data_IF_065781253667
#
_entry.id   IF_065781253667
#
_cell.length_a   1.000
_cell.length_b   1.000
_cell.length_c   1.000
_cell.angle_alpha   90.00
_cell.angle_beta   90.00
_cell.angle_gamma   90.00
#
_symmetry.space_group_name_H-M   'P 1'
#
loop_
_entity.id
_entity.type
_entity.pdbx_description
1 polymer ?
#
# COMPACT_ATOMS: atom_id res chain seq x y z
N UNK A 1 35.19 -19.79 20.48
CA UNK A 1 33.93 -20.31 19.47
C UNK A 1 33.76 -21.68 19.47
N UNK A 2 34.61 -22.81 19.25
CA UNK A 2 33.93 -23.99 19.68
C UNK A 2 32.93 -24.19 20.75
N UNK A 3 31.97 -25.37 21.14
CA UNK A 3 31.10 -25.36 21.76
C UNK A 3 30.46 -24.20 22.36
N UNK A 4 30.10 -23.22 21.66
CA UNK A 4 28.70 -22.37 21.56
C UNK A 4 27.62 -22.72 21.06
N UNK A 5 26.24 -22.69 21.67
CA UNK A 5 25.08 -22.60 21.09
C UNK A 5 24.66 -21.65 21.27
N UNK A 6 23.89 -20.93 19.99
CA UNK A 6 23.21 -19.66 20.03
C UNK A 6 21.47 -19.92 19.51
N UNK A 7 20.84 -19.17 19.61
CA UNK A 7 19.00 -19.69 19.64
C UNK A 7 18.93 -18.32 19.79
N UNK A 8 17.88 -18.03 18.38
CA UNK A 8 17.04 -17.12 18.77
C UNK A 8 15.22 -17.47 18.54
N UNK A 9 14.66 -16.49 19.09
CA UNK A 9 13.26 -16.60 19.58
C UNK A 9 12.37 -14.92 18.76
N UNK A 10 11.83 -15.60 17.72
CA UNK A 10 11.37 -14.43 17.00
C UNK A 10 9.72 -14.66 16.81
N UNK A 11 8.74 -13.54 17.31
CA UNK A 11 7.03 -14.34 17.55
C UNK A 11 6.82 -14.11 16.53
N UNK A 12 7.13 -12.98 15.08
CA UNK A 12 6.62 -13.03 13.82
C UNK A 12 7.19 -12.68 12.55
N UNK A 13 7.23 -13.52 11.75
CA UNK A 13 7.57 -13.10 10.82
C UNK A 13 6.77 -12.39 9.51
N UNK A 14 5.32 -11.59 10.14
CA UNK A 14 4.62 -10.59 9.45
C UNK A 14 4.62 -9.65 10.03
N UNK A 15 4.84 -8.29 9.99
CA UNK A 15 4.66 -7.47 10.75
C UNK A 15 3.82 -6.04 9.92
N UNK A 16 3.55 -5.15 10.67
CA UNK A 16 3.39 -4.01 9.74
C UNK A 16 3.81 -3.04 10.16
N UNK A 17 3.83 -1.61 9.50
CA UNK A 17 5.16 -0.71 9.91
C UNK A 17 4.16 -0.07 10.92
N UNK A 18 5.34 0.29 11.91
CA UNK A 18 4.56 0.80 13.23
C UNK A 18 4.31 -0.29 14.42
N UNK A 19 4.76 -1.51 13.68
CA UNK A 19 4.85 -2.70 14.97
C UNK A 19 6.23 -3.03 15.49
N UNK A 20 6.67 -3.49 16.65
CA UNK A 20 7.86 -3.20 17.57
C UNK A 20 7.81 -5.19 16.86
N UNK A 21 8.48 -5.77 16.42
CA UNK A 21 9.59 -6.76 16.33
C UNK A 21 9.71 -7.39 17.66
N UNK A 22 9.87 -8.22 18.64
CA UNK A 22 10.12 -8.77 19.85
C UNK A 22 11.09 -10.03 19.02
N UNK A 23 12.74 -9.77 19.61
CA UNK A 23 13.13 -10.84 19.43
C UNK A 23 14.09 -10.90 20.89
N UNK A 24 14.14 -12.29 20.86
CA UNK A 24 15.26 -12.59 22.36
C UNK A 24 16.11 -14.01 21.91
N UNK A 25 17.76 -13.35 21.69
CA UNK A 25 18.93 -13.53 21.67
C UNK A 25 19.06 -14.57 22.74
N UNK A 26 19.62 -15.99 22.81
CA UNK A 26 20.02 -16.41 24.01
C UNK A 26 21.47 -16.86 23.51
N UNK A 27 22.70 -17.15 24.25
CA UNK A 27 24.13 -17.55 23.66
C UNK A 27 24.41 -18.20 25.39
N UNK A 28 24.61 -19.64 24.87
CA UNK A 28 24.92 -20.71 26.19
C UNK A 28 26.49 -21.15 25.14
N UNK A 29 27.63 -20.96 26.56
CA UNK A 29 28.80 -22.34 26.44
C UNK A 29 28.68 -23.23 26.95
N UNK A 30 28.59 -24.36 26.13
CA UNK A 30 28.81 -26.11 26.34
C UNK A 30 30.33 -26.27 26.81
N UNK A 31 31.04 -25.09 27.17
CA UNK A 31 32.74 -25.74 27.06
C UNK A 31 32.86 -25.80 28.98
N UNK A 32 33.88 -26.35 29.38
CA UNK A 32 34.64 -26.12 30.37
C UNK A 32 35.47 -25.04 30.77
N UNK A 33 35.88 -24.41 29.60
CA UNK A 33 36.06 -22.77 29.96
C UNK A 33 35.46 -21.88 29.74
N UNK A 34 35.56 -20.98 30.43
CA UNK A 34 34.89 -19.37 30.51
C UNK A 34 35.24 -18.67 29.06
N UNK A 35 34.22 -18.23 28.32
CA UNK A 35 34.46 -17.39 27.20
C UNK A 35 34.59 -15.95 27.78
N UNK A 36 35.18 -15.07 28.13
CA UNK A 36 35.66 -13.73 28.13
C UNK A 36 35.45 -13.05 27.17
N UNK A 37 34.31 -12.20 27.06
CA UNK A 37 34.38 -10.75 26.06
C UNK A 37 33.80 -11.28 24.39
N UNK A 38 32.68 -12.28 24.11
CA UNK A 38 31.87 -11.89 23.27
C UNK A 38 30.95 -11.15 22.81
N UNK A 39 31.62 -10.62 21.19
CA UNK A 39 30.62 -9.34 20.75
C UNK A 39 29.44 -10.60 19.92
N UNK A 40 28.10 -10.06 20.26
CA UNK A 40 26.98 -10.95 19.53
C UNK A 40 26.73 -9.76 18.75
N UNK A 41 25.83 -10.42 18.01
CA UNK A 41 25.18 -9.26 17.00
C UNK A 41 24.42 -10.07 15.70
N UNK A 42 23.36 -9.74 15.90
CA UNK A 42 22.34 -10.33 14.71
C UNK A 42 22.14 -9.33 13.44
N UNK A 43 22.96 -9.92 12.26
CA UNK A 43 22.94 -9.32 11.03
C UNK A 43 21.81 -9.09 10.50
N UNK A 44 20.61 -8.75 10.83
CA UNK A 44 19.20 -8.29 10.19
C UNK A 44 19.38 -7.04 9.80
N UNK A 45 18.73 -6.90 8.49
CA UNK A 45 18.97 -5.91 7.52
C UNK A 45 17.64 -4.98 7.53
N UNK A 46 17.12 -4.75 8.74
CA UNK A 46 15.76 -3.96 8.83
C UNK A 46 16.41 -2.35 9.27
N UNK A 47 16.17 -1.26 8.82
CA UNK A 47 16.39 0.22 8.49
C UNK A 47 16.75 0.45 10.13
N UNK A 48 17.78 1.12 10.58
CA UNK A 48 17.71 1.46 12.18
C UNK A 48 17.82 0.64 12.83
N UNK A 49 18.45 -0.78 12.72
CA UNK A 49 18.60 -2.05 13.35
C UNK A 49 20.34 -1.98 13.78
N UNK A 50 20.78 -2.29 15.29
CA UNK A 50 21.85 -2.87 15.41
C UNK A 50 21.81 -3.01 16.51
N UNK A 51 22.25 -4.46 16.80
CA UNK A 51 21.94 -5.17 18.34
C UNK A 51 23.52 -5.59 19.05
N UNK A 52 24.53 -5.37 18.38
CA UNK A 52 25.47 -5.20 19.30
C UNK A 52 25.56 -5.06 20.32
N UNK A 53 25.86 -6.69 21.28
CA UNK A 53 25.92 -6.69 22.60
C UNK A 53 27.21 -7.44 23.04
N UNK A 54 28.29 -7.09 24.28
CA UNK A 54 29.54 -7.63 24.54
C UNK A 54 28.57 -8.40 25.57
N UNK A 55 29.09 -9.47 25.58
CA UNK A 55 28.71 -10.69 26.97
C UNK A 55 29.76 -11.31 27.34
N UNK A 56 30.09 -11.71 28.64
CA UNK A 56 30.72 -12.41 28.89
C UNK A 56 30.38 -13.98 29.22
N UNK A 57 30.24 -15.36 29.35
CA UNK A 57 29.78 -16.69 29.90
C UNK A 57 30.43 -17.27 30.11
N UNK A 58 30.38 -17.51 31.40
CA UNK A 58 30.97 -18.49 32.43
C UNK A 58 31.22 -20.08 32.15
N UNK A 59 31.78 -20.95 32.82
CA UNK A 59 31.98 -22.26 32.59
C UNK A 59 30.58 -22.87 32.06
N UNK A 60 29.88 -23.48 31.26
CA UNK A 60 28.84 -23.61 31.39
C UNK A 60 27.36 -23.01 31.34
N UNK A 61 27.59 -21.47 31.44
CA UNK A 61 26.69 -19.94 31.73
C UNK A 61 26.20 -19.84 30.28
N UNK A 62 24.80 -19.04 30.36
CA UNK A 62 24.30 -19.00 29.22
C UNK A 62 23.86 -16.94 29.92
N UNK A 63 23.89 -16.54 28.80
CA UNK A 63 23.00 -15.42 28.63
C UNK A 63 21.80 -15.25 27.53
N UNK A 64 20.77 -14.04 27.94
CA UNK A 64 19.67 -14.15 27.42
C UNK A 64 19.22 -12.81 27.53
N UNK A 65 18.84 -11.82 26.61
CA UNK A 65 18.04 -10.79 26.40
C UNK A 65 17.53 -10.50 25.20
N UNK A 66 16.40 -9.49 25.50
CA UNK A 66 15.62 -9.12 24.94
C UNK A 66 15.52 -7.90 23.91
N UNK A 67 15.84 -7.87 22.72
CA UNK A 67 15.82 -6.58 21.97
C UNK A 67 14.32 -6.36 21.49
N UNK A 68 14.03 -5.12 20.96
CA UNK A 68 12.74 -4.45 20.38
C UNK A 68 13.30 -3.47 19.24
N UNK A 69 12.45 -4.48 17.87
CA UNK A 69 12.84 -3.67 16.59
C UNK A 69 11.85 -2.66 15.84
N UNK A 70 11.33 -1.77 15.89
CA UNK A 70 10.83 -1.03 15.42
C UNK A 70 10.25 -1.10 13.93
N UNK A 71 9.37 -1.72 13.20
CA UNK A 71 9.16 -1.60 11.74
C UNK A 71 9.01 -0.71 11.15
N UNK A 72 9.69 0.42 10.88
CA UNK A 72 10.02 1.60 10.44
C UNK A 72 9.59 2.18 8.26
N UNK A 73 9.55 0.98 8.03
CA UNK A 73 9.56 0.86 6.94
C UNK A 73 8.91 -0.79 6.18
N UNK A 74 7.99 -0.42 4.96
CA UNK A 74 7.56 -1.94 4.61
C UNK A 74 8.32 -2.60 3.71
N UNK A 75 8.61 -4.00 3.36
CA UNK A 75 9.65 -4.41 2.64
C UNK A 75 9.52 -5.66 2.78
N UNK A 76 10.56 -6.34 2.85
CA UNK A 76 11.11 -8.02 2.77
C UNK A 76 12.19 -7.40 2.83
N UNK A 77 12.69 -8.04 4.76
CA UNK A 77 13.90 -7.65 4.97
C UNK A 77 14.29 -9.67 5.73
N UNK A 78 15.94 -9.24 5.64
CA UNK A 78 16.82 -10.79 5.43
C UNK A 78 16.45 -10.25 7.55
N UNK A 79 16.33 -11.46 8.45
CA UNK A 79 16.43 -11.59 9.93
C UNK A 79 17.52 -12.22 10.19
N UNK A 80 18.91 -12.05 11.06
CA UNK A 80 19.86 -12.99 10.87
C UNK A 80 20.65 -12.83 9.88
N UNK A 81 21.93 -13.32 9.85
CA UNK A 81 21.94 -14.61 10.74
C UNK A 81 22.89 -13.64 12.34
N UNK A 82 22.76 -14.67 13.03
CA UNK A 82 23.62 -14.16 14.29
C UNK A 82 25.29 -14.48 14.33
N UNK A 83 25.76 -13.10 14.26
CA UNK A 83 27.34 -13.23 14.37
C UNK A 83 27.70 -13.06 15.77
N UNK A 84 28.82 -13.95 15.77
CA UNK A 84 29.33 -14.24 17.02
C UNK A 84 31.17 -13.47 16.98
N UNK A 85 31.53 -13.08 17.36
CA UNK A 85 33.15 -12.28 17.18
C UNK A 85 33.40 -12.37 18.56
N UNK A 86 35.07 -12.54 18.56
CA UNK A 86 35.61 -12.86 19.77
C UNK A 86 36.78 -11.63 19.42
N UNK A 87 37.46 -10.82 20.02
CA UNK A 87 38.63 -9.85 19.44
C UNK A 87 39.46 -10.39 20.53
N UNK A 88 40.74 -10.35 20.63
CA UNK A 88 41.71 -10.92 21.40
C UNK A 88 42.06 -9.42 22.65
N UNK A 89 42.86 -9.73 23.78
CA UNK A 89 42.83 -8.39 24.39
C UNK A 89 43.66 -7.38 23.97
N UNK A 90 44.52 -7.31 22.66
CA UNK A 90 45.06 -6.44 22.30
C UNK A 90 44.68 -6.10 20.62
N UNK A 91 43.43 -6.65 20.05
CA UNK A 91 42.47 -6.33 19.54
C UNK A 91 43.30 -6.79 17.97
N UNK A 92 43.99 -7.47 18.11
CA UNK A 92 45.12 -7.94 16.82
C UNK A 92 44.38 -8.75 15.94
N UNK A 93 43.41 -9.82 16.41
CA UNK A 93 42.70 -10.93 15.83
C UNK A 93 41.28 -11.04 16.16
N UNK A 94 40.79 -11.10 15.46
CA UNK A 94 39.29 -10.96 15.49
C UNK A 94 38.64 -12.63 14.70
N UNK A 95 38.10 -13.21 15.83
CA UNK A 95 37.79 -14.24 15.06
C UNK A 95 35.82 -14.14 15.25
N UNK A 96 35.70 -14.79 13.97
CA UNK A 96 34.14 -14.71 14.10
C UNK A 96 33.15 -16.21 13.60
N UNK A 97 32.29 -16.06 14.08
CA UNK A 97 30.99 -17.76 13.64
C UNK A 97 29.77 -17.01 13.82
N UNK A 98 29.14 -17.88 12.79
CA UNK A 98 27.74 -17.03 12.31
C UNK A 98 27.09 -18.19 13.28
N UNK A 99 25.83 -18.00 13.25
CA UNK A 99 24.75 -18.84 13.99
C UNK A 99 23.81 -18.86 13.75
N UNK A 100 22.29 -19.96 13.53
CA UNK A 100 21.35 -19.44 13.48
C UNK A 100 21.26 -19.50 11.64
N UNK A 101 20.18 -19.91 10.94
CA UNK A 101 19.68 -19.66 9.99
C UNK A 101 19.26 -18.13 9.69
N UNK A 102 19.05 -17.64 7.90
CA UNK A 102 18.23 -16.39 8.34
C UNK A 102 16.90 -16.55 8.25
N UNK A 103 16.07 -15.82 8.20
CA UNK A 103 15.02 -15.57 8.29
C UNK A 103 14.13 -14.71 7.32
N UNK A 104 12.87 -15.13 6.51
CA UNK A 104 12.54 -13.77 5.83
C UNK A 104 11.16 -13.28 6.72
N UNK A 105 11.27 -11.72 6.81
CA UNK A 105 10.33 -11.07 7.66
C UNK A 105 9.73 -9.97 6.61
N UNK A 106 8.46 -10.37 6.38
CA UNK A 106 7.88 -9.05 5.52
C UNK A 106 6.90 -7.75 6.36
N UNK A 107 7.60 -6.64 6.10
CA UNK A 107 6.72 -5.55 6.92
C UNK A 107 5.51 -5.32 5.79
N UNK A 108 4.40 -5.38 6.38
CA UNK A 108 3.00 -4.96 5.12
C UNK A 108 3.40 -3.36 5.37
N UNK A 109 2.45 -2.43 4.53
CA UNK A 109 2.21 -0.71 4.89
C UNK A 109 0.91 -1.11 6.45
N UNK A 110 1.23 0.48 7.06
CA UNK A 110 0.52 0.91 7.83
C UNK A 110 -1.20 1.03 7.20
N UNK A 111 -2.21 0.61 7.94
CA UNK A 111 -3.71 0.32 7.46
C UNK A 111 -4.31 1.31 8.06
N UNK A 112 -5.23 2.47 7.52
CA UNK A 112 -6.19 3.61 8.66
C UNK A 112 -7.79 3.46 8.08
N UNK A 113 -8.15 2.99 9.24
CA UNK A 113 -9.79 3.43 8.98
C UNK A 113 -10.32 4.84 8.09
N UNK A 114 -10.59 5.24 7.02
CA UNK A 114 -10.87 6.57 6.16
C UNK A 114 -12.55 6.36 5.75
N UNK A 115 -13.25 6.43 6.86
CA UNK A 115 -14.65 6.06 6.55
C UNK A 115 -15.11 7.20 5.78
N UNK A 116 -14.86 7.97 5.77
CA UNK A 116 -15.35 9.50 5.27
C UNK A 116 -15.05 9.65 4.23
N UNK A 117 -13.60 8.89 3.23
CA UNK A 117 -13.13 9.16 1.98
C UNK A 117 -14.09 8.94 1.24
N UNK A 118 -14.48 9.84 -0.23
CA UNK A 118 -15.39 9.54 -1.34
C UNK A 118 -14.97 9.92 -2.58
N UNK A 119 -15.42 9.07 -3.86
CA UNK A 119 -14.97 9.19 -4.94
C UNK A 119 -16.35 9.43 -5.69
N UNK A 120 -16.11 11.20 -5.90
CA UNK A 120 -17.09 11.81 -6.64
C UNK A 120 -18.39 11.29 -7.60
N UNK A 121 -19.50 11.03 -6.52
CA UNK A 121 -20.67 10.82 -7.73
C UNK A 121 -20.36 11.71 -8.86
N UNK A 122 -20.72 11.18 -9.67
CA UNK A 122 -21.31 12.18 -10.97
C UNK A 122 -22.62 12.42 -10.80
N UNK A 123 -22.38 14.01 -10.80
CA UNK A 123 -23.88 14.45 -10.73
C UNK A 123 -24.94 13.89 -11.79
N UNK A 124 -26.07 12.94 -12.12
CA UNK A 124 -26.60 12.54 -12.53
C UNK A 124 -27.94 13.78 -11.39
N UNK A 125 -27.99 14.77 -11.84
CA UNK A 125 -29.36 15.29 -12.17
C UNK A 125 -30.43 14.79 -13.01
N UNK A 126 -31.20 14.16 -11.98
CA UNK A 126 -31.60 12.76 -12.54
C UNK A 126 -31.80 11.33 -11.72
N UNK A 127 -32.16 11.33 -10.23
CA UNK A 127 -32.88 10.25 -9.72
C UNK A 127 -31.81 10.28 -8.48
N UNK A 128 -31.91 11.09 -7.82
CA UNK A 128 -32.12 10.85 -6.40
C UNK A 128 -32.83 9.80 -5.80
N UNK A 129 -32.95 8.52 -5.76
CA UNK A 129 -33.57 8.08 -4.22
C UNK A 129 -33.20 6.53 -4.80
N UNK A 130 -32.55 6.11 -3.18
CA UNK A 130 -32.74 4.10 -3.39
C UNK A 130 -31.79 3.40 -3.92
N UNK A 131 -30.45 3.56 -2.72
CA UNK A 131 -29.97 1.42 -3.22
C UNK A 131 -29.54 1.40 -1.94
N UNK A 132 -30.30 1.65 -0.39
CA UNK A 132 -30.00 0.34 0.20
C UNK A 132 -30.28 -0.71 -0.44
N UNK A 133 -30.42 -1.86 0.37
CA UNK A 133 -30.23 -3.09 -0.61
C UNK A 133 -29.09 -3.86 -1.40
N UNK A 134 -28.94 -4.82 -1.98
CA UNK A 134 -29.21 -6.02 -1.05
C UNK A 134 -27.62 -7.09 -0.86
N UNK A 135 -27.89 -7.34 0.47
CA UNK A 135 -27.19 -9.08 0.25
C UNK A 135 -27.91 -9.74 -0.21
N UNK A 136 -27.16 -9.76 -1.45
CA UNK A 136 -26.97 -11.53 -2.13
C UNK A 136 -26.56 -10.98 -3.34
N UNK A 137 -25.68 -12.14 -3.44
CA UNK A 137 -25.23 -11.84 -4.32
C UNK A 137 -25.38 -13.48 -5.28
N UNK A 138 -26.63 -12.99 -5.66
CA UNK A 138 -27.08 -13.79 -6.77
C UNK A 138 -27.13 -13.33 -8.32
N UNK A 139 -26.84 -13.59 -8.93
CA UNK A 139 -27.19 -12.58 -10.55
C UNK A 139 -28.33 -13.06 -10.90
N UNK A 140 -29.05 -11.98 -10.52
CA UNK A 140 -30.60 -11.93 -10.86
C UNK A 140 -30.64 -12.02 -12.36
N UNK A 141 -31.58 -12.65 -12.95
CA UNK A 141 -31.88 -12.65 -14.40
C UNK A 141 -32.66 -11.12 -14.37
N UNK A 142 -32.00 -10.26 -15.39
CA UNK A 142 -32.40 -8.96 -15.43
C UNK A 142 -33.38 -8.91 -16.36
N UNK A 143 -33.46 -9.41 -17.61
CA UNK A 143 -34.03 -9.68 -19.20
C UNK A 143 -33.96 -11.48 -19.29
N UNK A 144 -35.42 -11.64 -20.15
CA UNK A 144 -35.14 -13.23 -20.62
C UNK A 144 -35.46 -12.90 -22.14
N UNK A 145 -34.27 -13.48 -22.69
CA UNK A 145 -34.24 -13.31 -24.47
C UNK A 145 -34.59 -14.88 -24.98
N UNK A 146 -34.99 -14.73 -26.60
CA UNK A 146 -34.88 -16.01 -27.19
C UNK A 146 -33.56 -16.58 -26.87
N UNK A 147 -33.42 -17.87 -26.76
CA UNK A 147 -32.39 -18.88 -27.06
C UNK A 147 -31.93 -19.01 -28.24
N UNK A 148 -29.99 -18.38 -28.34
CA UNK A 148 -29.43 -18.27 -29.50
C UNK A 148 -28.64 -19.88 -29.07
N UNK A 149 -28.46 -20.62 -30.53
CA UNK A 149 -27.06 -21.40 -30.53
C UNK A 149 -26.60 -21.24 -30.10
N UNK A 150 -25.84 -21.79 -29.31
CA UNK A 150 -24.61 -21.29 -28.67
C UNK A 150 -24.65 -20.76 -26.84
N UNK A 151 -25.69 -20.36 -26.57
CA UNK A 151 -25.84 -20.21 -25.14
C UNK A 151 -25.85 -21.08 -24.66
N UNK A 152 -25.39 -21.11 -23.26
CA UNK A 152 -25.28 -22.64 -22.24
C UNK A 152 -26.58 -22.63 -21.49
N UNK A 153 -26.92 -24.23 -21.94
CA UNK A 153 -28.48 -25.31 -21.74
C UNK A 153 -28.00 -24.14 -19.63
N UNK A 154 -27.24 -24.61 -19.07
CA UNK A 154 -27.67 -23.61 -17.47
C UNK A 154 -27.93 -22.40 -17.21
N UNK A 155 -28.28 -21.69 -18.51
CA UNK A 155 -28.61 -20.25 -18.91
C UNK A 155 -29.95 -20.36 -19.34
N UNK A 156 -30.70 -21.94 -19.21
CA UNK A 156 -32.68 -21.23 -19.85
C UNK A 156 -33.02 -21.12 -18.35
N UNK A 157 -33.80 -20.23 -18.68
CA UNK A 157 -34.98 -19.91 -17.93
C UNK A 157 -36.49 -20.49 -17.83
N UNK A 158 -36.37 -22.14 -17.14
CA UNK A 158 -37.26 -23.27 -17.36
C UNK A 158 -38.86 -22.20 -17.15
N UNK A 159 -38.96 -21.40 -16.40
CA UNK A 159 -40.50 -21.04 -16.38
C UNK A 159 -40.58 -19.85 -17.65
N UNK A 160 -40.02 -19.31 -17.89
CA UNK A 160 -40.46 -18.31 -19.13
C UNK A 160 -40.63 -19.57 -20.45
N UNK A 161 -39.73 -20.34 -20.77
CA UNK A 161 -39.63 -21.28 -21.68
C UNK A 161 -40.89 -22.33 -21.53
N UNK A 162 -41.43 -22.81 -20.17
CA UNK A 162 -42.54 -23.40 -20.04
C UNK A 162 -44.01 -22.23 -20.29
N UNK A 163 -43.67 -20.82 -20.49
CA UNK A 163 -45.03 -20.33 -20.88
C UNK A 163 -45.36 -19.73 -22.13
N UNK A 164 -43.74 -19.40 -22.57
CA UNK A 164 -43.71 -19.45 -24.07
C UNK A 164 -43.42 -20.26 -24.90
N UNK A 165 -43.54 -21.38 -24.73
CA UNK A 165 -43.42 -22.82 -26.02
C UNK A 165 -41.69 -22.37 -26.49
N UNK A 166 -41.08 -21.98 -25.91
CA UNK A 166 -39.62 -21.98 -26.89
C UNK A 166 -38.92 -21.62 -25.59
N UNK A 167 -37.34 -22.23 -26.44
CA UNK A 167 -36.71 -21.71 -25.26
C UNK A 167 -35.80 -20.61 -24.55
N UNK A 168 -36.20 -19.93 -23.94
CA UNK A 168 -35.67 -18.84 -23.37
C UNK A 168 -34.05 -18.60 -22.47
N UNK A 169 -33.55 -18.01 -22.68
CA UNK A 169 -31.65 -17.54 -22.02
C UNK A 169 -32.16 -16.50 -20.77
N UNK A 170 -31.74 -17.18 -19.62
CA UNK A 170 -31.44 -15.90 -17.96
C UNK A 170 -30.24 -14.94 -19.51
N UNK A 171 -30.74 -13.66 -19.84
CA UNK A 171 -29.74 -12.65 -19.65
C UNK A 171 -29.35 -11.71 -18.08
N UNK A 172 -28.15 -11.96 -17.82
CA UNK A 172 -27.87 -11.27 -16.62
C UNK A 172 -27.66 -10.17 -17.35
N UNK A 173 -27.83 -8.93 -16.31
CA UNK A 173 -27.25 -7.99 -16.31
C UNK A 173 -25.99 -8.06 -15.62
N UNK A 174 -24.86 -8.23 -16.14
CA UNK A 174 -23.49 -7.55 -15.21
C UNK A 174 -24.09 -6.24 -14.58
N UNK A 175 -24.85 -6.41 -13.88
CA UNK A 175 -25.37 -5.06 -13.19
C UNK A 175 -24.18 -4.41 -12.87
N UNK A 176 -23.87 -2.82 -13.52
CA UNK A 176 -22.88 -2.32 -12.90
C UNK A 176 -22.36 -2.12 -12.19
N UNK A 177 -21.17 -3.06 -11.71
CA UNK A 177 -20.50 -3.00 -10.54
C UNK A 177 -19.03 -2.22 -10.94
N UNK A 178 -19.22 -0.78 -10.43
CA UNK A 178 -17.96 -0.35 -10.65
C UNK A 178 -16.49 -0.80 -9.48
N UNK A 179 -16.24 -1.10 -10.31
CA UNK A 179 -14.95 -1.57 -10.31
C UNK A 179 -13.68 -0.49 -9.59
N UNK A 180 -13.02 -0.09 -8.20
CA UNK A 180 -12.53 0.67 -7.97
C UNK A 180 -10.73 0.33 -7.85
N UNK A 181 -10.25 1.14 -8.80
CA UNK A 181 -8.61 0.94 -9.10
C UNK A 181 -8.10 1.95 -8.38
N UNK A 182 -6.94 1.68 -7.39
CA UNK A 182 -6.07 2.25 -6.86
C UNK A 182 -4.68 2.49 -7.45
N UNK A 183 -4.62 3.53 -7.57
CA UNK A 183 -3.25 3.90 -8.71
C UNK A 183 -1.74 4.67 -7.21
N UNK A 184 -1.39 3.90 -7.15
CA UNK A 184 -0.06 4.40 -6.17
C UNK A 184 1.24 4.83 -7.23
N UNK A 185 1.18 6.62 -7.22
CA UNK A 185 2.43 6.45 -7.94
C UNK A 185 4.06 6.38 -7.14
N UNK A 186 4.78 5.62 -7.77
CA UNK A 186 6.02 5.50 -7.30
C UNK A 186 7.02 5.56 -8.12
N UNK A 187 6.77 6.99 -8.87
CA UNK A 187 7.86 7.50 -9.31
C UNK A 187 8.92 7.97 -8.50
N UNK A 188 10.36 7.56 -8.66
CA UNK A 188 11.35 8.54 -7.97
C UNK A 188 11.88 9.65 -8.10
N UNK A 189 11.08 10.42 -8.76
CA UNK A 189 11.77 11.68 -8.92
C UNK A 189 10.91 12.79 -8.42
N UNK A 190 9.61 12.10 -7.82
CA UNK A 190 8.68 13.21 -6.95
C UNK A 190 8.68 12.51 -5.90
N UNK A 191 9.39 11.51 -5.34
CA UNK A 191 8.92 11.35 -4.00
C UNK A 191 10.06 12.40 -3.54
N UNK A 192 9.20 12.00 -1.38
CA UNK A 192 10.11 12.82 -0.98
C UNK A 192 10.47 12.41 0.46
N UNK A 193 10.92 12.86 1.50
CA UNK A 193 11.04 12.18 2.82
C UNK A 193 11.77 10.94 3.19
N UNK A 194 12.15 10.10 4.21
CA UNK A 194 12.88 9.32 4.50
C UNK A 194 12.11 8.52 5.52
N UNK A 195 11.90 7.04 5.68
CA UNK A 195 11.63 5.82 6.34
C UNK A 195 10.17 6.02 6.17
N UNK A 196 9.38 6.27 7.36
CA UNK A 196 8.07 5.68 7.71
C UNK A 196 7.79 7.70 7.60
N UNK A 197 8.51 8.46 7.47
CA UNK A 197 7.68 9.67 7.02
C UNK A 197 8.35 10.30 5.39
N UNK A 198 7.96 9.15 4.48
CA UNK A 198 8.20 9.63 3.42
C UNK A 198 6.98 9.05 2.16
N UNK A 199 6.76 9.91 1.22
CA UNK A 199 5.66 10.18 0.39
C UNK A 199 5.39 9.18 -0.09
N UNK A 200 6.67 7.74 -0.50
CA UNK A 200 5.94 6.92 -1.15
C UNK A 200 5.22 5.96 0.28
N UNK A 201 5.77 5.77 1.02
CA UNK A 201 5.29 4.86 2.42
C UNK A 201 3.35 5.94 2.72
N UNK A 202 3.46 7.15 2.91
CA UNK A 202 2.09 7.51 3.09
C UNK A 202 1.13 7.22 1.61
N UNK A 203 1.77 7.58 0.51
CA UNK A 203 0.93 6.69 -0.75
C UNK A 203 0.85 5.18 -0.46
N UNK A 204 1.43 4.45 -0.18
CA UNK A 204 1.34 3.16 0.06
C UNK A 204 0.21 2.84 0.61
N UNK A 205 0.77 3.56 2.22
CA UNK A 205 -0.15 3.18 3.71
C UNK A 205 -1.85 3.80 2.64
N UNK A 206 -2.32 5.04 2.07
CA UNK A 206 -3.60 5.24 1.93
C UNK A 206 -4.11 4.35 0.89
N UNK A 207 -3.20 3.60 -0.20
CA UNK A 207 -3.52 2.65 -1.14
C UNK A 207 -3.96 1.84 -0.70
N UNK A 208 -3.42 0.72 0.45
CA UNK A 208 -4.13 0.19 1.31
C UNK A 208 -5.06 -0.19 2.58
N UNK A 209 -5.25 1.76 2.83
CA UNK A 209 -6.64 1.92 3.70
C UNK A 209 -7.67 1.94 2.58
N UNK A 210 -7.50 2.96 1.27
CA UNK A 210 -8.54 2.39 0.75
C UNK A 210 -8.84 1.26 0.20
N UNK A 211 -8.02 0.19 -0.32
CA UNK A 211 -8.46 -0.85 -0.90
C UNK A 211 -9.13 -2.10 0.38
N UNK A 212 -8.80 -1.81 1.10
CA UNK A 212 -9.39 -2.49 2.93
C UNK A 212 -11.10 -1.62 2.60
N UNK A 213 -10.95 -0.85 2.46
CA UNK A 213 -12.62 -0.12 2.87
C UNK A 213 -13.33 -0.26 1.76
N UNK A 214 -13.05 -0.19 0.41
CA UNK A 214 -13.96 -0.65 -0.76
C UNK A 214 -14.14 -2.48 -0.68
N UNK A 215 -13.32 -3.14 -0.51
CA UNK A 215 -13.25 -4.56 -0.36
C UNK A 215 -13.90 -4.68 0.65
N UNK A 216 -14.44 -4.22 1.98
CA UNK A 216 -15.18 -4.24 2.79
C UNK A 216 -16.27 -3.84 1.95
N UNK A 217 -16.82 -2.26 1.65
CA UNK A 217 -18.20 -2.47 1.25
C UNK A 217 -18.66 -3.26 -0.32
N UNK A 218 -17.61 -4.33 -0.58
CA UNK A 218 -18.32 -5.17 -1.21
C UNK A 218 -18.04 -4.96 -2.74
N UNK A 219 -17.00 -4.19 -3.00
CA UNK A 219 -16.51 -3.12 -4.39
C UNK A 219 -15.67 -4.08 -4.78
N UNK A 220 -15.13 -4.45 -5.91
CA UNK A 220 -13.56 -4.96 -6.22
C UNK A 220 -13.03 -3.84 -6.69
N UNK A 221 -11.39 -4.51 -6.00
CA UNK A 221 -10.62 -3.59 -5.63
C UNK A 221 -9.23 -4.19 -6.41
N UNK A 222 -8.94 -3.34 -7.71
CA UNK A 222 -7.75 -3.32 -8.42
C UNK A 222 -6.35 -2.66 -7.58
N UNK A 223 -5.52 -2.45 -7.86
CA UNK A 223 -4.13 -2.22 -7.87
C UNK A 223 -3.13 -2.03 -9.22
N UNK A 224 -2.75 -0.83 -9.28
CA UNK A 224 -1.93 -0.59 -9.78
C UNK A 224 -0.54 0.58 -9.42
N UNK A 225 0.69 0.08 -9.25
CA UNK A 225 1.34 1.19 -9.25
C UNK A 225 3.21 0.54 -10.13
N UNK A 226 3.42 1.90 -10.63
CA UNK A 226 4.82 1.41 -10.92
C UNK A 226 6.15 2.29 -10.55
N UNK A 227 7.00 0.99 -9.76
CA UNK A 227 8.20 1.35 -8.85
C UNK A 227 9.05 0.57 -9.90
N UNK A 228 10.13 0.25 -9.06
CA UNK A 228 11.24 -0.73 -9.37
C UNK A 228 10.72 -1.55 -10.65
N UNK A 229 9.59 -2.37 -10.24
CA UNK A 229 8.38 -3.04 -11.52
C UNK A 229 7.12 -2.79 -11.75
N UNK A 230 6.49 -3.27 -12.77
CA UNK A 230 5.03 -2.55 -13.05
C UNK A 230 4.24 -3.81 -11.69
N UNK A 231 3.88 -3.32 -11.03
CA UNK A 231 2.54 -3.78 -10.00
C UNK A 231 1.21 -3.98 -10.06
N UNK A 232 0.92 -4.90 -11.02
CA UNK A 232 -0.94 -4.94 -11.12
C UNK A 232 -1.26 -6.23 -10.50
N UNK A 233 -2.77 -5.72 -9.91
CA UNK A 233 -3.55 -6.65 -9.65
C UNK A 233 -5.16 -6.39 -10.28
N UNK A 234 -5.41 -7.39 -11.03
CA UNK A 234 -6.60 -6.85 -11.17
C UNK A 234 -7.86 -6.77 -10.09
N UNK A 235 -8.68 -6.03 -10.68
CA UNK A 235 -9.98 -6.08 -9.79
C UNK A 235 -10.91 -7.31 -9.54
N UNK A 236 -10.67 -7.30 -8.43
CA UNK A 236 -11.56 -8.67 -7.71
C UNK A 236 -12.12 -8.36 -6.18
N UNK A 237 -12.99 -9.12 -5.84
CA UNK A 237 -13.39 -9.16 -4.52
C UNK A 237 -13.58 -10.29 -3.32
N UNK A 238 -12.83 -11.71 -4.19
CA UNK A 238 -12.13 -12.45 -3.75
C UNK A 238 -11.89 -12.94 -2.32
N UNK A 239 -11.59 -13.94 -1.45
CA UNK A 239 -11.09 -13.64 -0.55
C UNK A 239 -9.80 -13.43 -0.44
N UNK A 240 -9.00 -13.31 0.42
CA UNK A 240 -7.55 -13.14 -0.02
C UNK A 240 -7.19 -11.93 -0.55
N UNK A 241 -8.14 -10.94 -1.50
CA UNK A 241 -7.58 -9.96 -2.48
C UNK A 241 -6.76 -9.20 -1.81
N UNK A 242 -7.44 -8.38 -0.20
CA UNK A 242 -7.03 -7.50 0.30
C UNK A 242 -5.01 -8.12 0.80
N UNK A 243 -5.05 -9.26 0.68
CA UNK A 243 -3.73 -9.82 1.43
C UNK A 243 -2.54 -9.64 0.26
N UNK A 244 -3.15 -10.08 -0.62
CA UNK A 244 -2.10 -9.93 -2.01
C UNK A 244 -2.30 -8.46 -2.69
N UNK A 245 -3.14 -7.44 -2.01
CA UNK A 245 -2.88 -6.06 -2.39
C UNK A 245 -1.68 -5.36 -0.96
N UNK A 246 -1.52 -6.09 0.21
CA UNK A 246 -0.89 -5.70 1.11
C UNK A 246 0.97 -6.28 0.44
N UNK A 247 0.65 -7.42 -0.27
CA UNK A 247 1.78 -7.75 -0.27
C UNK A 247 2.67 -7.64 -1.13
N UNK A 248 1.78 -6.79 -2.76
CA UNK A 248 2.38 -6.39 -3.71
C UNK A 248 2.69 -5.07 -2.83
N UNK A 249 2.19 -4.29 -2.52
CA UNK A 249 2.90 -2.90 -1.65
C UNK A 249 3.80 -3.09 -0.99
N UNK A 250 3.57 -4.31 -0.50
CA UNK A 250 5.01 -4.50 1.17
C UNK A 250 6.39 -4.51 -0.12
N UNK A 251 6.26 -5.26 -1.44
CA UNK A 251 7.31 -4.97 -2.37
C UNK A 251 7.80 -4.10 -3.33
N UNK A 252 6.53 -2.83 -2.98
CA UNK A 252 7.35 -2.01 -4.26
C UNK A 252 7.48 -1.15 -3.64
N UNK A 253 9.15 -1.14 -4.55
CA UNK A 253 9.75 0.35 -4.24
C UNK A 253 9.72 1.70 -5.12
N UNK A 254 9.72 2.59 -4.76
CA UNK A 254 9.81 3.83 -5.15
C UNK A 254 10.86 4.50 -6.43
N UNK A 255 11.55 3.00 -6.85
CA UNK A 255 12.57 3.14 -7.66
C UNK A 255 12.12 3.63 -9.32
N UNK A 256 10.47 3.52 -9.61
CA UNK A 256 10.14 4.53 -10.95
C UNK A 256 10.48 5.18 -11.96
N UNK A 257 10.53 5.04 -13.29
CA UNK A 257 11.30 5.79 -13.93
C UNK A 257 9.88 6.13 -15.28
N UNK A 258 8.99 5.45 -14.70
CA UNK A 258 7.66 6.12 -15.80
C UNK A 258 6.88 7.05 -15.29
N UNK A 259 6.86 7.92 -16.02
CA UNK A 259 5.77 8.77 -15.56
C UNK A 259 4.46 8.36 -15.74
N UNK A 260 3.22 9.26 -14.74
CA UNK A 260 2.07 8.90 -14.40
C UNK A 260 1.36 9.06 -15.46
N UNK A 261 1.50 10.05 -16.07
CA UNK A 261 0.51 10.67 -17.48
C UNK A 261 1.06 9.02 -18.85
N UNK A 262 1.95 8.81 -18.64
CA UNK A 262 2.27 7.35 -19.28
C UNK A 262 1.86 6.10 -18.91
N UNK A 263 1.65 5.85 -17.51
CA UNK A 263 0.75 4.70 -17.07
C UNK A 263 -0.50 4.93 -17.50
N UNK A 264 -0.61 5.76 -16.70
CA UNK A 264 -2.38 6.26 -17.02
C UNK A 264 -2.92 5.86 -18.70
N UNK A 265 -1.99 6.53 -19.80
CA UNK A 265 -1.76 6.22 -21.04
C UNK A 265 -2.28 4.59 -20.84
N UNK A 266 -0.98 3.81 -20.99
CA UNK A 266 -0.96 2.61 -21.27
C UNK A 266 -1.99 1.67 -20.38
N UNK A 267 -2.46 2.01 -19.60
CA UNK A 267 -3.59 1.49 -18.59
C UNK A 267 -4.85 1.63 -19.18
N UNK A 268 -4.99 2.13 -20.36
CA UNK A 268 -6.61 3.22 -20.86
C UNK A 268 -7.43 2.19 -20.79
N UNK A 269 -7.06 0.94 -21.33
CA UNK A 269 -7.75 -0.38 -21.63
C UNK A 269 -8.79 -1.14 -20.43
N UNK A 270 -8.08 -0.78 -18.99
CA UNK A 270 -8.63 -1.28 -18.02
C UNK A 270 -10.01 -0.61 -17.26
N UNK A 271 -10.09 0.62 -17.86
CA UNK A 271 -11.04 1.55 -17.64
C UNK A 271 -12.41 1.34 -18.59
N UNK A 272 -13.44 0.55 -17.48
CA UNK A 272 -14.89 0.50 -17.84
C UNK A 272 -15.04 1.26 -18.40
N UNK A 273 -16.84 1.18 -18.77
CA UNK A 273 -17.54 2.43 -18.58
C UNK A 273 -17.74 2.29 -16.93
N UNK A 274 -18.08 3.05 -16.05
CA UNK A 274 -18.56 4.14 -14.81
C UNK A 274 -17.54 2.87 -13.92
N UNK A 275 -16.01 2.38 -14.34
CA UNK A 275 -15.07 2.45 -13.42
C UNK A 275 -14.55 3.79 -12.07
N UNK A 276 -14.24 3.40 -11.38
CA UNK A 276 -13.17 4.57 -10.36
C UNK A 276 -11.90 3.97 -10.11
N UNK A 277 -11.27 5.43 -10.62
CA UNK A 277 -9.78 5.36 -10.42
C UNK A 277 -9.33 6.47 -9.20
N UNK A 278 -8.95 5.88 -8.49
CA UNK A 278 -8.10 6.94 -7.34
C UNK A 278 -6.72 7.00 -7.39
N UNK A 279 -5.92 8.39 -7.70
CA UNK A 279 -4.49 8.49 -8.09
C UNK A 279 -4.18 9.00 -6.52
N UNK A 280 -2.82 8.93 -6.27
CA UNK A 280 -2.91 8.98 -5.08
C UNK A 280 -0.75 9.12 -5.85
N UNK A 281 -0.44 10.30 -5.52
CA UNK A 281 0.73 10.97 -5.88
C UNK A 281 1.00 12.16 -5.42
N UNK A 282 2.72 12.14 -5.11
CA UNK A 282 3.11 13.49 -4.82
C UNK A 282 3.66 14.65 -6.07
N UNK A 283 3.09 14.12 -7.15
CA UNK A 283 3.93 15.01 -8.30
C UNK A 283 3.21 16.60 -8.47
N UNK A 284 4.57 17.39 -8.41
CA UNK A 284 3.92 18.32 -9.34
C UNK A 284 3.69 19.23 -10.69
N UNK A 285 3.26 18.00 -11.71
CA UNK A 285 3.73 18.11 -13.07
C UNK A 285 1.83 17.93 -13.26
N UNK A 286 2.04 18.78 -14.17
CA UNK A 286 0.40 18.95 -15.01
C UNK A 286 -0.70 17.85 -15.94
N UNK A 287 0.78 17.31 -16.38
CA UNK A 287 0.69 16.57 -17.74
C UNK A 287 -0.25 15.36 -17.24
N UNK A 288 -0.51 14.99 -16.27
CA UNK A 288 -1.20 13.40 -15.70
C UNK A 288 -2.81 14.28 -15.54
N UNK A 289 -2.84 15.33 -14.70
CA UNK A 289 -3.75 16.10 -15.23
C UNK A 289 -5.38 16.15 -15.96
N UNK A 290 -4.05 16.33 -17.08
CA UNK A 290 -4.44 16.21 -18.92
C UNK A 290 -5.19 14.89 -18.85
N UNK A 291 -4.50 13.85 -18.96
CA UNK A 291 -4.48 12.48 -18.99
C UNK A 291 -5.88 11.99 -17.85
N UNK A 292 -6.45 12.24 -16.89
CA UNK A 292 -7.49 12.62 -15.94
C UNK A 292 -8.20 12.84 -16.84
N UNK A 293 -8.40 14.20 -17.37
CA UNK A 293 -9.65 14.66 -17.54
C UNK A 293 -10.39 14.09 -19.20
N UNK A 294 -8.93 13.22 -19.77
CA UNK A 294 -9.57 12.44 -21.01
C UNK A 294 -10.25 10.98 -20.34
N UNK A 295 -9.83 10.28 -19.35
CA UNK A 295 -10.71 9.38 -18.52
C UNK A 295 -12.16 9.63 -18.34
N UNK A 296 -12.07 11.04 -17.94
CA UNK A 296 -13.06 11.68 -17.12
C UNK A 296 -14.37 11.70 -18.42
N UNK A 297 -13.42 12.27 -19.87
CA UNK A 297 -14.71 12.11 -20.63
C UNK A 297 -15.28 10.90 -21.33
N UNK A 298 -14.54 9.68 -20.85
CA UNK A 298 -14.88 7.92 -21.06
C UNK A 298 -15.79 7.45 -19.86
N UNK A 299 -16.28 9.07 -19.01
CA UNK A 299 -16.96 8.36 -17.61
C UNK A 299 -16.31 7.22 -16.74
N UNK A 300 -15.46 7.73 -16.37
CA UNK A 300 -14.54 6.95 -15.77
C UNK A 300 -14.64 8.24 -14.50
N UNK A 301 -14.66 7.90 -13.08
CA UNK A 301 -15.19 8.37 -12.37
C UNK A 301 -13.53 8.85 -11.46
N UNK A 302 -13.16 9.99 -11.07
CA UNK A 302 -12.02 10.12 -10.77
C UNK A 302 -11.55 10.85 -9.78
N UNK A 303 -11.39 10.49 -8.08
CA UNK A 303 -10.52 11.18 -7.04
C UNK A 303 -9.07 11.03 -7.14
N UNK A 304 -8.20 11.93 -6.60
CA UNK A 304 -7.06 12.51 -6.49
C UNK A 304 -6.55 12.52 -5.00
N UNK A 305 -5.77 11.93 -4.15
CA UNK A 305 -5.06 12.13 -3.49
C UNK A 305 -3.75 12.79 -3.42
N UNK A 306 -3.29 14.12 -2.78
CA UNK A 306 -2.20 14.87 -3.24
C UNK A 306 -1.10 14.53 -2.01
N UNK A 307 -0.24 14.32 -1.83
CA UNK A 307 0.94 14.32 -0.92
C UNK A 307 1.74 15.49 -1.00
N UNK A 308 1.81 16.21 -0.06
CA UNK A 308 2.57 17.72 0.17
C UNK A 308 4.19 18.03 -0.01
N UNK A 309 4.38 17.12 -1.23
CA UNK A 309 6.13 17.66 -1.51
C UNK A 309 6.96 18.33 -0.38
N UNK A 310 6.44 19.44 0.07
CA UNK A 310 6.91 20.53 0.55
C UNK A 310 6.86 20.15 2.32
N UNK A 311 6.04 19.90 2.70
CA UNK A 311 6.02 18.76 3.97
C UNK A 311 6.77 18.01 4.25
N UNK A 312 7.49 17.30 3.24
CA UNK A 312 7.88 15.92 3.15
C UNK A 312 9.29 16.51 2.91
N UNK A 313 10.42 17.59 3.06
CA UNK A 313 11.33 17.91 3.32
C UNK A 313 11.53 18.05 1.79
N UNK A 314 10.68 18.14 0.60
CA UNK A 314 10.73 17.48 -0.93
C UNK A 314 10.85 19.38 -1.56
N UNK A 315 12.37 19.43 -2.60
CA UNK A 315 12.35 20.48 -3.30
C UNK A 315 11.06 21.16 -4.84
N UNK A 316 9.78 20.44 -4.53
CA UNK A 316 9.12 20.29 -5.39
C UNK A 316 7.92 20.61 -4.51
N UNK A 317 7.23 22.01 -4.96
CA UNK A 317 5.71 22.43 -4.93
C UNK A 317 4.84 21.31 -4.98
N UNK A 318 3.75 20.17 -4.87
CA UNK A 318 2.84 19.72 -4.94
C UNK A 318 1.31 20.60 -5.06
N UNK A 319 1.61 21.49 -4.57
CA UNK A 319 0.64 23.10 -4.61
C UNK A 319 0.34 23.07 -5.69
N UNK A 320 1.48 23.19 -6.70
CA UNK A 320 0.91 23.84 -8.20
C UNK A 320 0.01 23.26 -8.81
N UNK A 321 0.17 22.11 -8.67
CA UNK A 321 -0.95 21.38 -9.52
C UNK A 321 -2.40 21.59 -8.82
N UNK A 322 -2.53 21.98 -8.33
CA UNK A 322 -3.94 22.21 -7.67
C UNK A 322 -5.43 23.09 -8.26
N UNK A 323 -4.81 24.05 -9.04
CA UNK A 323 -5.49 25.66 -9.89
C UNK A 323 -5.95 24.19 -11.35
N UNK A 324 -4.91 22.92 -12.14
CA UNK A 324 -5.00 22.46 -12.81
C UNK A 324 -6.22 21.37 -12.26
N UNK A 325 -5.85 20.83 -11.17
CA UNK A 325 -7.56 19.53 -10.94
C UNK A 325 -8.45 20.45 -10.36
N UNK A 326 -8.54 21.82 -10.23
CA UNK A 326 -10.10 22.66 -10.39
C UNK A 326 -10.66 22.70 -11.60
N UNK A 327 -9.68 23.23 -12.25
CA UNK A 327 -10.07 23.32 -13.85
C UNK A 327 -10.62 21.86 -14.43
N UNK A 328 -10.05 21.29 -14.26
CA UNK A 328 -10.39 19.46 -14.73
C UNK A 328 -11.68 19.47 -13.47
N UNK A 329 -12.13 20.20 -12.70
CA UNK A 329 -13.38 19.99 -11.68
C UNK A 329 -13.19 18.49 -10.79
N UNK A 330 -11.75 18.24 -10.74
CA UNK A 330 -11.51 17.19 -9.79
C UNK A 330 -10.77 17.72 -8.07
N UNK A 331 -11.62 18.03 -7.30
CA UNK A 331 -10.97 18.62 -5.72
C UNK A 331 -10.20 17.53 -4.91
N UNK A 332 -9.08 17.75 -5.22
CA UNK A 332 -8.20 16.89 -4.23
C UNK A 332 -8.38 16.52 -2.69
N UNK A 333 -8.02 15.75 -2.48
CA UNK A 333 -7.27 15.22 -1.23
C UNK A 333 -6.12 15.55 -0.88
N UNK A 334 -5.44 16.70 0.04
CA UNK A 334 -4.46 17.13 -0.04
C UNK A 334 -3.71 16.37 1.71
N UNK A 335 -2.88 15.81 1.61
CA UNK A 335 -2.03 15.43 2.85
C UNK A 335 -0.88 15.42 3.02
N UNK A 336 -0.85 16.06 4.26
CA UNK A 336 1.02 16.56 4.89
C UNK A 336 1.70 15.95 5.61
N UNK A 337 2.72 15.95 5.84
CA UNK A 337 3.63 15.02 6.29
C UNK A 337 3.42 15.23 8.09
N UNK A 338 2.85 14.15 9.18
CA UNK A 338 2.64 14.56 10.39
C UNK A 338 1.34 14.27 10.45
N UNK A 339 -0.06 14.52 9.32
CA UNK A 339 -1.21 14.96 9.50
C UNK A 339 -1.88 13.53 9.55
N UNK A 340 -3.09 13.56 10.71
CA UNK A 340 -3.50 12.26 11.00
C UNK A 340 -4.53 12.14 9.11
N UNK A 341 -4.11 10.59 8.52
CA UNK A 341 -4.25 10.44 7.11
C UNK A 341 -6.27 10.23 7.59
N UNK A 342 -6.88 9.59 8.21
CA UNK A 342 -8.19 9.89 8.03
C UNK A 342 -8.53 11.39 8.16
N UNK A 343 -8.31 11.86 9.17
CA UNK A 343 -8.51 13.37 9.00
C UNK A 343 -8.66 14.04 7.84
N UNK A 344 -7.46 14.26 7.03
CA UNK A 344 -6.65 15.02 5.73
C UNK A 344 -7.41 14.14 4.74
N UNK A 345 -7.90 13.41 4.68
CA UNK A 345 -8.96 11.93 3.33
C UNK A 345 -10.80 12.64 4.27
N UNK A 346 -11.21 12.93 5.02
CA UNK A 346 -12.15 13.31 5.25
C UNK A 346 -12.85 14.29 4.53
N UNK A 347 -12.34 15.50 4.09
CA UNK A 347 -12.72 16.42 3.61
C UNK A 347 -11.89 16.98 1.79
N UNK A 348 -12.00 16.94 0.62
CA UNK A 348 -11.35 17.73 -0.14
C UNK A 348 -10.73 18.88 0.28
N UNK A 349 -9.68 19.62 -0.02
CA UNK A 349 -9.33 20.71 0.24
C UNK A 349 -9.98 21.61 -1.13
N UNK A 350 -10.16 23.01 -0.26
CA UNK A 350 -10.91 23.71 -1.26
C UNK A 350 -9.99 25.35 -2.07
N UNK A 351 -10.96 25.37 -3.10
CA UNK A 351 -10.44 26.80 -3.52
C UNK A 351 -9.71 27.94 -2.77
N UNK A 352 -10.96 27.87 -1.42
CA UNK A 352 -10.70 29.48 -0.76
C UNK A 352 -9.19 29.39 0.49
N UNK A 353 -9.04 27.37 0.65
CA UNK A 353 -7.86 27.34 1.29
C UNK A 353 -6.36 27.27 0.13
N UNK A 354 -6.60 27.11 -1.42
CA UNK A 354 -5.62 27.61 -2.07
C UNK A 354 -5.40 29.41 -2.32
N UNK A 355 -6.26 30.42 -1.68
CA UNK A 355 -6.22 31.79 -1.72
C UNK A 355 -5.40 31.96 -0.59
N UNK A 356 -6.14 31.53 0.19
CA UNK A 356 -5.35 31.94 1.74
C UNK A 356 -3.66 31.38 1.94
N UNK A 357 -3.34 30.10 1.22
CA UNK A 357 -2.19 29.31 1.06
C UNK A 357 -1.01 30.29 0.50
N UNK A 358 -1.54 30.69 -1.07
CA UNK A 358 -0.97 32.01 -1.75
C UNK A 358 -0.51 32.90 -1.23
N UNK A 359 -1.54 33.50 -0.49
CA UNK A 359 -1.41 35.00 0.17
C UNK A 359 -0.41 34.67 1.37
N UNK A 360 -0.55 33.53 1.64
CA UNK A 360 0.52 33.73 3.19
C UNK A 360 2.22 33.11 2.66
N UNK A 361 2.21 32.56 1.42
CA UNK A 361 3.38 32.65 0.96
C UNK A 361 4.16 33.87 0.56
N UNK A 362 3.10 34.55 -0.24
CA UNK A 362 3.66 35.79 -0.82
C UNK A 362 3.93 36.76 0.30
N UNK A 363 3.72 36.72 1.27
CA UNK A 363 4.01 37.61 2.89
C UNK A 363 5.36 37.17 2.98
N UNK A 364 5.49 35.97 3.38
CA UNK A 364 6.79 35.64 3.87
C UNK A 364 7.97 35.65 2.80
N UNK A 365 8.16 35.79 1.61
CA UNK A 365 8.83 36.09 0.80
C UNK A 365 9.15 37.61 0.62
N UNK A 366 8.58 38.72 1.26
CA UNK A 366 8.74 40.16 1.56
C UNK A 366 9.36 40.48 2.65
N UNK A 367 9.72 39.18 3.87
CA UNK A 367 10.59 39.50 4.84
C UNK A 367 12.15 38.89 4.67
#
# INVERSE_FOLDING_TARGET
MQSLEVSVDRRSRRVRVGDDIEERLTVRNLSTMPKPTLEVEDMTDLPGYSSGMAVSLPTKGFRSWRTQLPARRRGVYTLGPVRVSNTDAFGIFRRERFFCDTEDLIVYPRTHYIPEFAIPAADLSGDSSTRRRSHDLTPHASSVREYAFGDSISRVHWGSTAKLGKLMSKEFDLGQSSDVWVLVDLHRDVQAGELDESTDEYAVSIGASLSRKYLEAGLPVGLIAQGDQRYFLPADTGAGQFDRILEFLALSKSEGSVALESLLAQEEHLWGYHSSLVVITPSNRPDWVTALRELMRRRVRVAVVLLDGVSFDGFFNTTDVIPHLYLAGIPPYLVRKGEDIPVALSRVFTSAELDQAQELAATEVRV
#
